data_IF_359195843670
#
_entry.id   IF_359195843670
#
_cell.length_a   1.000
_cell.length_b   1.000
_cell.length_c   1.000
_cell.angle_alpha   90.00
_cell.angle_beta   90.00
_cell.angle_gamma   90.00
#
_symmetry.space_group_name_H-M   'P 1'
#
loop_
_entity.id
_entity.type
_entity.pdbx_description
1 polymer ?
#
# COMPACT_ATOMS: atom_id res chain seq x y z
N UNK A 1 22.97 -2.64 -2.31
CA UNK A 1 21.95 -2.11 -0.98
C UNK A 1 20.71 -1.25 -2.27
N UNK A 2 20.64 -0.48 -3.06
CA UNK A 2 19.45 0.18 -3.66
C UNK A 2 18.44 -0.63 -4.40
N UNK A 3 18.72 -2.25 -4.88
CA UNK A 3 18.46 -2.99 -5.39
C UNK A 3 17.16 -3.18 -3.96
N UNK A 4 17.62 -3.71 -3.26
CA UNK A 4 17.05 -4.41 -1.89
C UNK A 4 15.42 -3.35 -1.46
N UNK A 5 15.85 -2.07 -1.28
CA UNK A 5 15.21 -1.00 -1.11
C UNK A 5 14.11 -1.14 -2.13
N UNK A 6 14.60 -0.72 -3.46
CA UNK A 6 13.53 -0.80 -4.73
C UNK A 6 12.90 -2.21 -4.61
N UNK A 7 13.23 -3.12 -4.44
CA UNK A 7 12.36 -4.22 -4.63
C UNK A 7 11.10 -4.34 -3.27
N UNK A 8 11.63 -3.94 -2.13
CA UNK A 8 10.72 -3.55 -0.87
C UNK A 8 9.56 -2.86 -0.73
N UNK A 9 10.03 -1.55 -1.54
CA UNK A 9 9.65 -0.24 -1.71
C UNK A 9 8.16 -0.85 -2.16
N UNK A 10 8.91 -1.74 -4.01
CA UNK A 10 7.23 -1.90 -4.90
C UNK A 10 6.67 -2.86 -3.72
N UNK A 11 6.91 -3.88 -3.57
CA UNK A 11 6.33 -5.14 -3.16
C UNK A 11 5.13 -4.36 -2.36
N UNK A 12 5.61 -3.27 -1.18
CA UNK A 12 5.27 -2.36 0.00
C UNK A 12 4.20 -1.83 -0.67
N UNK A 13 4.03 -1.08 -1.78
CA UNK A 13 3.15 -0.10 -2.66
C UNK A 13 1.96 -1.43 -3.13
N UNK A 14 2.76 -2.31 -3.59
CA UNK A 14 1.63 -3.52 -4.03
C UNK A 14 0.37 -3.72 -3.04
N UNK A 15 1.67 -4.46 -1.87
CA UNK A 15 0.42 -4.67 -0.45
C UNK A 15 -0.57 -3.48 -0.08
N UNK A 16 -0.23 -2.26 -0.02
CA UNK A 16 -0.96 -1.17 -0.03
C UNK A 16 -1.67 -0.97 -0.69
N UNK A 17 -1.78 -0.55 -2.10
CA UNK A 17 -3.00 -0.45 -3.22
C UNK A 17 -3.61 -1.60 -2.74
N UNK A 18 -3.48 -2.89 -2.99
CA UNK A 18 -4.81 -4.48 -2.38
C UNK A 18 -5.43 -4.10 -1.40
N UNK A 19 -4.82 -3.93 -0.42
CA UNK A 19 -5.54 -3.58 0.91
C UNK A 19 -6.28 -2.37 0.57
N UNK A 20 -5.77 -1.31 -0.07
CA UNK A 20 -6.72 0.19 0.03
C UNK A 20 -7.85 0.23 -0.98
N UNK A 21 -7.48 -1.33 -1.59
CA UNK A 21 -8.46 -1.63 -3.53
C UNK A 21 -7.97 -0.51 -3.96
N UNK A 22 -6.91 0.07 -4.32
CA UNK A 22 -6.79 1.05 -5.72
C UNK A 22 -6.95 0.57 -6.87
N UNK A 23 -7.06 -0.84 -7.28
CA UNK A 23 -7.36 -2.04 -8.33
C UNK A 23 -8.59 -2.70 -7.69
N UNK A 24 -9.99 -2.08 -7.26
CA UNK A 24 -11.10 -2.51 -7.43
C UNK A 24 -12.04 -1.37 -8.12
N UNK A 25 -12.94 -2.46 -8.57
CA UNK A 25 -13.84 -1.26 -9.12
C UNK A 25 -14.58 -0.95 -8.25
N UNK A 26 -15.24 0.54 -8.39
CA UNK A 26 -16.47 1.20 -8.12
C UNK A 26 -17.63 0.61 -7.43
N UNK A 27 -18.01 -0.30 -8.04
CA UNK A 27 -19.10 -1.67 -7.59
C UNK A 27 -18.61 -1.66 -6.15
N UNK A 28 -17.34 -2.63 -6.87
CA UNK A 28 -17.10 -3.87 -5.45
C UNK A 28 -16.66 -3.12 -4.20
N UNK A 29 -16.26 -1.65 -4.31
CA UNK A 29 -15.97 -1.04 -2.99
C UNK A 29 -16.90 -0.77 -2.41
N UNK A 30 -18.43 -0.86 -3.02
CA UNK A 30 -19.67 -0.09 -2.73
C UNK A 30 -19.61 -1.40 -2.25
N UNK A 31 -19.99 -2.43 -2.48
CA UNK A 31 -20.16 -3.80 -2.26
C UNK A 31 -20.24 -3.88 -1.05
N UNK A 32 -18.74 -4.28 -1.04
CA UNK A 32 -17.85 -4.42 0.34
C UNK A 32 -17.99 -3.54 1.57
N UNK A 33 -18.14 -2.09 1.60
CA UNK A 33 -18.85 -1.51 1.72
C UNK A 33 -19.67 -1.37 2.95
N UNK A 34 -20.89 -2.11 2.55
CA UNK A 34 -22.06 -2.11 3.08
C UNK A 34 -22.31 -4.03 3.46
N UNK A 35 -20.95 -4.71 3.29
CA UNK A 35 -20.87 -6.27 3.83
C UNK A 35 -20.14 -5.99 4.75
N UNK A 36 -19.03 -5.49 4.92
CA UNK A 36 -17.94 -5.40 5.66
C UNK A 36 -18.11 -4.53 7.12
N UNK A 37 -17.67 -4.88 8.50
CA UNK A 37 -17.25 -4.36 9.38
C UNK A 37 -16.94 -3.46 9.33
N UNK A 38 -17.47 -2.08 10.11
CA UNK A 38 -16.13 -0.95 10.56
C UNK A 38 -15.20 -1.36 10.45
N UNK A 39 -14.82 -2.54 12.11
CA UNK A 39 -13.51 -2.34 12.53
C UNK A 39 -12.86 -3.13 11.51
N UNK A 40 -13.13 -4.35 10.51
CA UNK A 40 -12.48 -4.91 9.51
C UNK A 40 -11.95 -3.45 8.38
N UNK A 41 -12.82 -2.63 7.94
CA UNK A 41 -12.98 -1.60 7.01
C UNK A 41 -11.37 -1.14 7.78
N UNK A 42 -11.43 -0.73 9.17
CA UNK A 42 -10.77 0.33 9.84
C UNK A 42 -8.85 -0.58 9.65
N UNK A 43 -9.08 -1.97 10.11
CA UNK A 43 -7.71 -2.37 9.93
C UNK A 43 -7.02 -2.84 8.86
N UNK A 44 -8.15 -2.85 7.32
CA UNK A 44 -7.81 -3.24 6.42
C UNK A 44 -7.09 -1.67 5.77
N UNK A 45 -7.90 -0.55 5.83
CA UNK A 45 -6.90 0.95 5.84
C UNK A 45 -6.16 0.91 6.36
N UNK A 46 -5.85 0.59 7.71
CA UNK A 46 -4.74 1.15 8.68
C UNK A 46 -3.31 0.00 7.91
N UNK A 47 -3.29 -1.11 7.49
CA UNK A 47 -2.54 -1.89 7.30
C UNK A 47 -2.11 -1.75 5.85
N UNK A 48 -3.18 -1.07 4.89
CA UNK A 48 -2.85 -0.15 3.44
C UNK A 48 -1.92 1.06 3.69
N UNK A 49 -2.73 2.05 4.74
CA UNK A 49 -1.49 3.32 5.11
C UNK A 49 -0.32 2.91 5.39
N UNK A 50 -0.29 1.82 6.60
CA UNK A 50 1.17 1.63 6.84
C UNK A 50 2.33 1.27 5.60
N UNK A 51 1.35 -0.16 5.31
CA UNK A 51 2.44 -0.67 3.75
C UNK A 51 2.63 0.55 2.98
N UNK A 52 1.93 1.32 2.45
CA UNK A 52 2.46 2.66 1.52
C UNK A 52 3.10 3.56 2.48
N UNK A 53 3.29 3.82 3.38
CA UNK A 53 4.34 4.52 4.12
C UNK A 53 5.66 3.99 4.08
N UNK A 54 5.93 2.93 4.27
CA UNK A 54 6.75 1.99 4.46
C UNK A 54 7.28 1.82 2.70
N UNK A 55 5.84 2.00 1.51
CA UNK A 55 7.06 1.62 0.64
C UNK A 55 7.38 2.70 -0.07
N UNK A 56 6.75 3.74 0.13
CA UNK A 56 7.28 5.13 -0.29
C UNK A 56 8.64 5.55 0.52
N UNK A 57 8.54 5.21 1.48
CA UNK A 57 10.19 5.49 2.00
C UNK A 57 11.21 5.06 1.67
N UNK A 58 10.71 3.76 1.75
CA UNK A 58 11.89 3.18 0.84
C UNK A 58 12.28 2.96 -0.43
N UNK A 59 11.08 3.39 -1.41
CA UNK A 59 11.59 3.84 -2.66
C UNK A 59 12.23 5.28 -3.02
N UNK A 60 11.69 6.22 -1.70
CA UNK A 60 12.44 7.44 -1.19
C UNK A 60 13.66 7.88 -1.36
N UNK A 61 14.22 6.47 0.03
CA UNK A 61 15.51 5.94 0.01
C UNK A 61 16.44 5.29 -0.93
N UNK A 62 15.45 4.66 -2.02
CA UNK A 62 16.51 4.03 -3.53
C UNK A 62 16.68 5.34 -4.28
N UNK A 63 15.56 6.37 -4.48
CA UNK A 63 15.77 7.17 -5.21
C UNK A 63 17.33 8.12 -4.63
N UNK A 64 16.68 8.65 -3.56
CA UNK A 64 18.07 9.38 -2.67
C UNK A 64 19.34 8.55 -3.07
N UNK A 65 19.49 7.08 -2.97
CA UNK A 65 20.82 6.78 -3.12
C UNK A 65 21.24 6.50 -4.35
N UNK A 66 20.37 6.89 -5.45
CA UNK A 66 20.63 7.05 -6.79
C UNK A 66 21.04 7.98 -7.21
N UNK A 67 20.68 9.04 -6.65
CA UNK A 67 21.10 10.56 -6.95
C UNK A 67 22.07 10.90 -6.68
N UNK A 68 22.92 9.98 -5.44
CA UNK A 68 24.05 10.56 -4.55
C UNK A 68 25.44 9.83 -5.04
#
# INVERSE_FOLDING_TARGET
MMNIFLIVGVISIIISGIFIGAWTDGQQQRANFHTETEDHRNFRTKIGMISGLVGLSSLGLAGLIYFL
#
